data_IF_396162355028
#
_entry.id   IF_396162355028
#
_cell.length_a   1.000
_cell.length_b   1.000
_cell.length_c   1.000
_cell.angle_alpha   90.00
_cell.angle_beta   90.00
_cell.angle_gamma   90.00
#
_symmetry.space_group_name_H-M   'P 1'
#
loop_
_entity.id
_entity.type
_entity.pdbx_description
1 polymer ?
#
# COMPACT_ATOMS: atom_id res chain seq x y z
N UNK A 1 -17.49 -13.31 18.44
CA UNK A 1 -18.26 -12.27 17.74
C UNK A 1 -17.44 -10.85 18.48
N UNK A 2 -16.93 -10.35 18.01
CA UNK A 2 -15.76 -9.33 18.36
C UNK A 2 -16.88 -7.98 18.27
N UNK A 3 -17.63 -7.71 19.77
CA UNK A 3 -18.62 -6.05 19.68
C UNK A 3 -17.49 -5.42 19.60
N UNK A 4 -18.04 -4.30 18.30
CA UNK A 4 -17.04 -2.87 18.35
C UNK A 4 -17.63 -2.23 18.62
N UNK A 5 -18.15 -2.28 20.24
CA UNK A 5 -19.65 -1.13 20.66
C UNK A 5 -17.94 0.16 20.85
N UNK A 6 -19.48 1.26 20.95
CA UNK A 6 -18.80 2.51 20.79
C UNK A 6 -17.98 3.29 20.00
N UNK A 7 -17.97 2.48 18.79
CA UNK A 7 -17.38 2.90 17.22
C UNK A 7 -18.45 4.69 16.97
N UNK A 8 -17.82 5.68 16.48
CA UNK A 8 -17.83 7.12 16.31
C UNK A 8 -19.21 6.76 14.68
N UNK A 9 -20.53 7.92 15.02
CA UNK A 9 -21.27 8.02 13.57
C UNK A 9 -20.75 8.78 12.81
N UNK A 10 -20.27 7.88 11.68
CA UNK A 10 -19.71 9.02 10.48
C UNK A 10 -20.81 9.69 9.28
N UNK A 11 -19.98 10.38 8.46
CA UNK A 11 -20.14 11.09 7.29
C UNK A 11 -20.26 10.66 6.20
N UNK A 12 -21.21 9.62 5.93
CA UNK A 12 -20.42 9.02 4.22
C UNK A 12 -19.28 8.25 4.41
N UNK A 13 -19.42 7.95 4.81
CA UNK A 13 -17.61 7.43 4.79
C UNK A 13 -16.88 6.65 3.82
N UNK A 14 -15.74 6.87 3.44
CA UNK A 14 -14.70 5.78 2.65
C UNK A 14 -13.74 5.33 3.75
N UNK A 15 -13.28 4.13 3.29
CA UNK A 15 -11.91 3.62 3.78
C UNK A 15 -10.84 3.68 2.32
N UNK A 16 -9.18 3.59 3.42
CA UNK A 16 -8.77 3.71 2.62
C UNK A 16 -7.49 2.95 3.26
N UNK A 17 -7.06 1.99 2.45
CA UNK A 17 -6.30 0.54 3.39
C UNK A 17 -5.02 0.23 2.57
N UNK A 18 -4.23 0.34 3.17
CA UNK A 18 -2.86 -0.41 3.32
C UNK A 18 -1.89 -1.11 3.84
N UNK A 19 -1.10 -2.01 3.40
CA UNK A 19 -0.82 -3.12 3.88
C UNK A 19 1.15 -3.56 4.09
N UNK A 20 1.79 -3.30 4.70
CA UNK A 20 3.37 -3.43 4.77
C UNK A 20 3.39 -5.15 4.47
N UNK A 21 4.34 -5.39 3.69
CA UNK A 21 4.91 -6.52 2.97
C UNK A 21 5.11 -6.49 1.73
N UNK A 22 4.30 -7.83 1.36
CA UNK A 22 4.56 -8.11 -0.02
C UNK A 22 3.46 -6.97 -1.43
N UNK A 23 3.00 -6.80 -0.59
CA UNK A 23 1.88 -5.64 -1.70
C UNK A 23 2.71 -4.17 -1.24
N UNK A 24 3.33 -3.87 -0.60
CA UNK A 24 4.06 -2.60 -0.13
C UNK A 24 5.89 -2.47 -0.81
N UNK A 25 5.59 -2.34 -2.11
CA UNK A 25 7.20 -1.82 -2.64
C UNK A 25 7.76 -0.37 -2.47
N UNK A 26 8.80 -1.10 -1.24
CA UNK A 26 9.59 0.50 -0.75
C UNK A 26 8.54 1.63 0.07
N UNK A 27 8.14 0.42 0.37
CA UNK A 27 6.70 0.91 1.80
C UNK A 27 6.13 2.19 0.95
N UNK A 28 5.45 2.43 0.03
CA UNK A 28 4.56 3.24 -0.96
C UNK A 28 3.82 3.72 -0.53
N UNK A 29 2.62 2.36 -0.66
CA UNK A 29 1.03 2.43 -0.09
C UNK A 29 1.20 2.77 1.19
N UNK A 30 1.63 1.88 2.35
CA UNK A 30 1.44 2.05 3.41
C UNK A 30 2.14 3.95 3.83
N UNK A 31 3.03 4.64 3.39
CA UNK A 31 3.63 6.00 3.50
C UNK A 31 2.68 6.59 3.03
N UNK A 32 1.77 6.41 2.13
CA UNK A 32 0.65 7.31 1.38
C UNK A 32 -0.56 7.09 2.72
N UNK A 33 -0.58 6.03 2.95
CA UNK A 33 -2.23 5.96 3.77
C UNK A 33 -0.82 6.71 5.60
N UNK A 34 0.09 6.94 6.26
CA UNK A 34 0.28 7.45 7.09
C UNK A 34 0.47 9.12 6.66
N UNK A 35 0.94 9.27 5.48
CA UNK A 35 0.57 10.65 5.01
C UNK A 35 -0.62 11.52 6.06
N UNK A 36 -1.52 10.84 4.86
CA UNK A 36 -3.10 10.89 5.13
C UNK A 36 -3.63 11.34 6.97
N UNK A 37 -2.82 9.93 7.05
CA UNK A 37 -3.21 10.27 8.94
C UNK A 37 -2.66 11.81 9.25
N UNK A 38 -1.08 11.81 9.35
CA UNK A 38 -1.27 12.90 9.87
C UNK A 38 -1.47 14.37 9.24
N UNK A 39 -1.47 14.70 7.80
CA UNK A 39 -2.30 15.85 7.57
C UNK A 39 -3.62 16.36 7.85
N UNK A 40 -4.37 15.27 7.76
CA UNK A 40 -5.96 15.42 8.52
C UNK A 40 -5.79 14.56 10.00
N UNK A 41 -5.03 14.76 10.88
CA UNK A 41 -4.86 14.92 12.08
C UNK A 41 -5.90 13.38 13.00
N UNK A 42 -5.70 12.14 11.87
CA UNK A 42 -6.43 11.25 12.02
C UNK A 42 -6.23 10.30 13.58
N UNK A 43 -7.23 10.03 14.16
CA UNK A 43 -7.68 9.35 15.55
C UNK A 43 -7.53 7.62 15.34
N UNK A 44 -7.11 7.20 16.13
CA UNK A 44 -7.38 6.08 16.26
C UNK A 44 -8.49 5.42 16.86
N UNK A 45 -9.65 4.55 16.25
CA UNK A 45 -10.72 3.90 17.19
C UNK A 45 -10.64 2.84 17.59
N UNK A 46 -10.05 1.94 17.11
CA UNK A 46 -10.48 0.61 16.86
C UNK A 46 -8.82 -0.50 16.38
N UNK A 47 -8.69 -1.53 16.46
CA UNK A 47 -7.72 -2.35 15.95
C UNK A 47 -7.99 -3.77 15.77
N UNK A 48 -7.38 -5.05 15.24
CA UNK A 48 -7.45 -5.94 14.76
C UNK A 48 -6.59 -6.16 16.15
N UNK A 49 -7.06 -7.91 16.74
CA UNK A 49 -6.29 -8.24 17.57
C UNK A 49 -5.12 -9.01 16.53
N UNK A 50 -3.82 -9.01 17.18
CA UNK A 50 -2.85 -9.39 16.31
C UNK A 50 -2.79 -11.28 16.47
N UNK A 51 -3.57 -11.62 17.67
CA UNK A 51 -3.21 -13.10 18.84
C UNK A 51 -3.11 -14.08 17.56
N UNK A 52 -4.34 -13.73 16.64
CA UNK A 52 -4.74 -15.05 15.70
C UNK A 52 -4.11 -14.94 14.36
N UNK A 53 -3.82 -13.36 14.09
CA UNK A 53 -3.33 -13.19 12.78
C UNK A 53 -1.64 -12.97 11.81
N UNK A 54 -0.86 -12.94 13.39
CA UNK A 54 0.32 -12.72 13.14
C UNK A 54 1.48 -14.20 13.83
N UNK A 55 2.31 -14.03 12.91
CA UNK A 55 3.46 -14.86 13.15
C UNK A 55 4.60 -13.86 14.63
N UNK A 56 4.31 -14.28 15.19
CA UNK A 56 5.37 -12.92 16.03
C UNK A 56 6.47 -13.35 16.41
N UNK A 57 7.03 -14.81 15.50
CA UNK A 57 8.73 -14.93 15.22
C UNK A 57 9.20 -14.29 14.09
N UNK A 58 8.26 -14.03 13.05
CA UNK A 58 8.66 -13.05 11.51
C UNK A 58 7.69 -11.68 12.02
N UNK A 59 6.84 -11.31 12.46
CA UNK A 59 6.33 -9.82 12.79
C UNK A 59 6.76 -9.32 14.19
N UNK A 60 7.50 -9.20 15.14
CA UNK A 60 7.89 -9.46 15.95
C UNK A 60 7.43 -8.21 16.88
N UNK A 61 6.89 -8.04 17.85
CA UNK A 61 6.40 -6.84 18.75
C UNK A 61 8.07 -6.50 19.00
N UNK A 62 7.47 -4.62 19.06
CA UNK A 62 8.86 -3.54 19.27
C UNK A 62 8.43 -3.47 20.77
N UNK A 63 9.51 -3.07 21.44
CA UNK A 63 9.83 -2.53 23.00
C UNK A 63 10.03 -1.34 22.69
N UNK A 64 8.95 -0.23 23.06
CA UNK A 64 9.87 1.27 22.94
C UNK A 64 10.15 1.48 24.56
N UNK A 65 11.09 2.93 24.23
CA UNK A 65 11.11 3.03 25.10
C UNK A 65 10.83 4.74 25.35
N UNK A 66 10.23 5.23 26.64
CA UNK A 66 9.74 7.13 26.30
C UNK A 66 10.71 7.46 27.99
N UNK A 67 11.48 8.41 27.35
CA UNK A 67 12.10 8.70 29.06
C UNK A 67 11.19 8.94 29.93
N UNK A 68 11.27 8.35 30.73
CA UNK A 68 10.66 8.52 32.77
C UNK A 68 9.83 7.44 32.35
N UNK A 69 9.16 6.46 31.61
CA UNK A 69 8.21 5.71 31.55
C UNK A 69 8.76 4.06 31.81
N UNK A 70 7.45 3.54 31.67
CA UNK A 70 7.90 1.63 31.52
C UNK A 70 7.86 1.29 30.05
N UNK A 71 8.98 0.22 29.71
CA UNK A 71 8.71 -0.42 28.64
C UNK A 71 7.06 -0.37 28.11
N UNK A 72 7.04 -0.25 26.83
CA UNK A 72 5.63 -0.58 26.02
C UNK A 72 5.99 -1.46 25.35
N UNK A 73 4.85 -2.66 24.84
CA UNK A 73 5.23 -3.77 24.10
C UNK A 73 4.30 -3.11 23.23
N UNK A 74 4.53 -3.07 21.78
CA UNK A 74 3.62 -2.83 21.00
C UNK A 74 3.77 -3.94 19.83
N UNK A 75 2.77 -4.39 19.59
CA UNK A 75 2.35 -5.91 19.00
C UNK A 75 1.66 -5.08 17.47
N UNK A 76 2.14 -5.65 16.43
CA UNK A 76 2.17 -6.17 14.90
C UNK A 76 0.89 -5.93 14.96
N UNK A 77 -0.33 -4.81 14.25
CA UNK A 77 -1.46 -4.96 14.14
C UNK A 77 -2.02 -4.28 13.05
N UNK A 78 -3.31 -4.35 12.31
CA UNK A 78 -4.14 -3.64 11.53
C UNK A 78 -5.08 -2.72 12.54
N UNK A 79 -4.51 -1.27 12.47
CA UNK A 79 -5.27 -0.33 12.92
C UNK A 79 -6.20 0.41 12.25
N UNK A 80 -7.82 0.82 12.58
CA UNK A 80 -8.29 2.01 12.14
C UNK A 80 -8.44 3.37 12.32
N UNK A 81 -8.59 4.63 11.88
CA UNK A 81 -8.57 5.56 12.13
C UNK A 81 -9.20 6.46 11.57
N UNK A 82 -9.59 7.24 11.96
CA UNK A 82 -10.98 8.44 11.48
C UNK A 82 -10.69 9.56 11.60
N UNK A 83 -10.29 10.31 10.21
CA UNK A 83 -10.24 11.37 9.83
C UNK A 83 -11.48 12.62 9.13
N UNK A 84 -11.71 13.46 9.65
CA UNK A 84 -13.23 14.70 8.72
C UNK A 84 -12.01 15.37 8.00
N UNK A 85 -11.50 15.25 6.84
CA UNK A 85 -10.81 16.23 6.32
C UNK A 85 -11.34 17.79 6.24
N UNK A 86 -11.09 18.49 5.61
CA UNK A 86 -11.41 19.97 5.78
C UNK A 86 -11.95 20.35 4.20
N UNK A 87 -13.33 20.82 4.42
CA UNK A 87 -13.80 21.45 3.00
C UNK A 87 -14.54 20.08 2.11
N UNK A 88 -14.86 19.69 2.96
CA UNK A 88 -15.62 18.24 2.79
C UNK A 88 -16.83 17.75 3.86
N UNK A 89 -18.13 17.17 3.35
CA UNK A 89 -18.86 16.59 4.66
C UNK A 89 -18.91 15.56 4.52
N UNK A 90 -17.83 14.64 4.18
CA UNK A 90 -17.43 13.03 4.52
C UNK A 90 -16.18 12.79 5.36
N UNK A 91 -15.91 11.71 6.10
CA UNK A 91 -15.16 11.53 6.90
C UNK A 91 -14.37 10.02 6.29
N UNK A 92 -13.50 10.27 6.31
CA UNK A 92 -12.41 8.91 5.85
C UNK A 92 -12.01 7.93 6.92
N UNK A 93 -12.43 6.92 6.63
CA UNK A 93 -11.56 5.80 7.37
C UNK A 93 -10.00 5.28 6.74
N UNK A 94 -9.05 5.31 7.80
CA UNK A 94 -7.53 4.86 7.03
C UNK A 94 -7.68 3.80 7.85
N UNK A 95 -7.26 2.49 7.14
CA UNK A 95 -6.77 1.19 7.53
C UNK A 95 -5.66 0.68 6.90
N UNK A 96 -4.55 1.17 8.23
CA UNK A 96 -3.13 0.26 8.13
C UNK A 96 -2.70 -0.26 9.07
N UNK A 97 -2.00 -1.67 8.88
CA UNK A 97 -1.19 -2.57 9.61
C UNK A 97 0.34 -3.24 7.89
N UNK A 98 -0.29 -4.74 9.22
CA UNK A 98 1.01 -5.35 8.28
C UNK A 98 -0.18 -6.49 7.66
N UNK A 99 1.02 -7.08 6.28
CA UNK A 99 0.07 -8.33 6.10
C UNK A 99 -0.04 -9.29 7.03
N UNK A 100 -1.63 -10.10 7.31
CA UNK A 100 -1.67 -11.15 7.88
C UNK A 100 -0.85 -12.49 7.63
N UNK A 101 0.32 -13.19 8.94
CA UNK A 101 0.83 -14.31 8.59
C UNK A 101 -0.55 -15.23 8.05
N UNK A 102 -1.54 -15.42 8.93
CA UNK A 102 -2.59 -16.33 8.95
C UNK A 102 -3.67 -16.37 8.47
N UNK A 103 -5.23 -17.21 8.77
CA UNK A 103 -6.45 -16.64 8.88
C UNK A 103 -7.02 -15.94 7.58
N UNK A 104 -6.48 -15.54 6.77
CA UNK A 104 -6.78 -14.77 5.60
C UNK A 104 -8.60 -14.34 5.87
N UNK A 105 -8.81 -15.28 5.56
CA UNK A 105 -10.53 -15.25 5.19
C UNK A 105 -11.12 -14.59 6.77
N UNK A 106 -10.60 -15.00 7.73
CA UNK A 106 -11.16 -14.33 9.04
C UNK A 106 -10.52 -12.88 9.31
N UNK A 107 -9.22 -12.64 8.99
CA UNK A 107 -8.71 -11.15 8.82
C UNK A 107 -9.85 -10.41 7.84
N UNK A 108 -10.01 -10.64 6.89
CA UNK A 108 -11.11 -9.96 5.69
C UNK A 108 -12.23 -9.46 6.12
N UNK A 109 -13.18 -10.56 7.10
CA UNK A 109 -14.33 -10.67 7.56
C UNK A 109 -14.07 -10.13 8.65
N UNK A 110 -13.15 -9.60 9.85
CA UNK A 110 -13.17 -8.79 11.06
C UNK A 110 -13.02 -7.23 9.72
N UNK A 111 -12.29 -6.94 8.94
CA UNK A 111 -12.05 -5.60 8.38
C UNK A 111 -13.49 -5.14 7.95
N UNK A 112 -14.35 -6.38 7.51
CA UNK A 112 -15.49 -5.80 6.49
C UNK A 112 -16.29 -5.46 7.94
N UNK A 113 -16.07 -6.32 8.77
CA UNK A 113 -17.60 -6.14 9.94
C UNK A 113 -17.12 -4.67 10.65
N UNK A 114 -16.08 -4.36 10.53
CA UNK A 114 -16.14 -3.08 10.93
C UNK A 114 -16.17 -1.70 9.87
N UNK A 115 -15.42 -1.72 8.72
CA UNK A 115 -16.37 -1.21 7.43
C UNK A 115 -17.98 -1.09 8.26
N UNK A 116 -18.26 -2.34 8.18
CA UNK A 116 -19.91 -1.97 7.59
C UNK A 116 -20.66 -1.37 9.10
N UNK A 117 -20.14 -1.40 10.47
CA UNK A 117 -20.25 -0.82 11.46
C UNK A 117 -20.05 0.50 11.30
N UNK A 118 -18.82 1.10 10.41
CA UNK A 118 -19.13 2.17 10.39
C UNK A 118 -19.69 2.88 8.96
N UNK A 119 -20.93 2.45 8.78
CA UNK A 119 -21.36 2.65 7.35
C UNK A 119 -20.26 2.92 6.40
N UNK A 120 -19.34 2.17 6.05
CA UNK A 120 -18.29 2.29 5.10
C UNK A 120 -19.30 2.58 3.45
N UNK A 121 -19.23 3.12 2.74
CA UNK A 121 -19.62 3.41 1.37
C UNK A 121 -19.01 2.67 -0.13
N UNK A 122 -17.50 2.53 0.17
CA UNK A 122 -16.91 2.65 -0.51
C UNK A 122 -15.27 1.93 0.10
N UNK A 123 -14.58 0.78 -0.37
CA UNK A 123 -13.20 0.64 0.19
C UNK A 123 -12.34 0.94 -1.11
N UNK A 124 -11.25 1.86 -0.55
CA UNK A 124 -9.88 1.93 -1.58
C UNK A 124 -8.93 1.57 -0.91
N UNK A 125 -8.21 0.07 -1.64
CA UNK A 125 -7.14 -0.58 -1.76
C UNK A 125 -5.68 0.03 -2.25
N UNK A 126 -5.18 0.47 -1.46
CA UNK A 126 -3.89 0.86 -2.10
C UNK A 126 -2.61 -0.21 -1.93
N UNK A 127 -1.88 -0.39 -3.05
CA UNK A 127 -0.53 -1.36 -3.45
C UNK A 127 0.58 -0.71 -4.04
N UNK A 128 1.92 -1.45 -4.02
CA UNK A 128 2.34 -0.81 -4.69
C UNK A 128 3.57 -2.33 -5.13
N UNK A 129 4.03 -1.78 -6.70
CA UNK A 129 4.89 -3.73 -7.58
C UNK A 129 6.19 -2.70 -7.11
N UNK A 130 7.14 -3.82 -7.63
CA UNK A 130 8.01 -3.41 -8.44
C UNK A 130 8.15 -3.41 -9.79
N UNK A 131 8.88 -2.81 -10.79
CA UNK A 131 8.32 -2.92 -12.40
C UNK A 131 9.52 -2.57 -13.06
N UNK A 132 9.95 -2.54 -14.25
CA UNK A 132 10.77 -2.03 -15.09
C UNK A 132 10.26 -1.27 -15.77
N UNK A 133 10.07 0.14 -14.93
CA UNK A 133 9.54 1.38 -14.76
C UNK A 133 10.83 2.52 -15.11
N UNK A 134 11.30 3.95 -15.93
CA UNK A 134 12.31 4.65 -15.98
C UNK A 134 11.25 5.46 -14.59
N UNK A 135 12.68 5.84 -13.42
CA UNK A 135 12.22 7.46 -12.33
C UNK A 135 12.47 8.42 -13.02
N UNK A 136 12.46 8.84 -14.57
CA UNK A 136 12.47 10.27 -14.97
C UNK A 136 11.23 10.43 -15.47
N UNK A 137 10.42 9.55 -15.33
CA UNK A 137 8.88 9.70 -15.68
C UNK A 137 8.18 9.55 -14.53
N UNK A 138 6.67 10.14 -14.52
CA UNK A 138 5.75 9.95 -13.68
C UNK A 138 5.66 8.27 -13.26
N UNK A 139 5.67 7.89 -12.44
CA UNK A 139 4.98 6.41 -11.97
C UNK A 139 4.05 6.10 -12.33
N UNK A 140 3.82 5.02 -12.89
CA UNK A 140 2.37 4.72 -13.35
C UNK A 140 1.16 3.79 -12.10
N UNK A 141 0.09 4.03 -12.37
CA UNK A 141 -0.94 3.61 -11.26
C UNK A 141 -1.85 2.65 -12.55
N UNK A 142 -1.30 1.45 -11.55
CA UNK A 142 -2.84 0.18 -12.34
C UNK A 142 -3.75 0.31 -11.24
N UNK A 143 -4.78 -0.18 -11.78
CA UNK A 143 -6.04 -0.39 -11.06
C UNK A 143 -7.04 -1.58 -11.09
N UNK A 144 -7.78 -1.92 -10.61
CA UNK A 144 -8.90 -2.62 -10.47
C UNK A 144 -10.12 -1.86 -9.67
N UNK A 145 -11.53 -2.55 -10.22
CA UNK A 145 -12.61 -2.26 -9.23
C UNK A 145 -13.28 -3.51 -9.46
N UNK A 146 -14.42 -3.58 -8.55
CA UNK A 146 -15.13 -5.12 -8.20
C UNK A 146 -16.39 -4.40 -9.11
N UNK A 147 -16.80 -3.56 -9.53
CA UNK A 147 -17.70 -2.82 -10.41
C UNK A 147 -17.59 -2.42 -11.98
N UNK A 148 -17.89 -2.79 -13.04
CA UNK A 148 -17.88 -2.39 -14.23
C UNK A 148 -17.78 -0.67 -14.24
N UNK A 149 -18.43 0.04 -13.73
CA UNK A 149 -19.40 1.21 -13.95
C UNK A 149 -18.66 2.02 -12.86
N UNK A 150 -17.86 1.47 -11.86
CA UNK A 150 -16.46 1.72 -10.64
C UNK A 150 -15.78 2.06 -11.55
N UNK A 151 -15.40 0.98 -12.46
CA UNK A 151 -13.77 1.21 -13.15
C UNK A 151 -13.88 1.85 -14.15
N UNK A 152 -14.93 2.39 -14.97
CA UNK A 152 -15.46 3.43 -16.15
C UNK A 152 -15.08 4.72 -15.57
N UNK A 153 -16.05 4.58 -14.61
CA UNK A 153 -16.26 6.12 -13.65
C UNK A 153 -14.64 7.11 -13.38
N UNK A 154 -13.39 5.72 -12.69
CA UNK A 154 -12.27 6.49 -12.48
C UNK A 154 -11.46 5.51 -13.32
N UNK A 155 -11.67 5.76 -14.41
CA UNK A 155 -10.53 4.78 -15.56
C UNK A 155 -9.72 4.24 -15.43
N UNK A 156 -10.27 3.23 -14.58
CA UNK A 156 -9.62 1.91 -13.97
C UNK A 156 -9.64 0.84 -15.28
N UNK A 157 -8.42 0.28 -15.34
CA UNK A 157 -8.52 -0.57 -16.78
C UNK A 157 -8.43 -1.95 -16.01
N UNK A 158 -9.37 -2.83 -16.35
CA UNK A 158 -9.18 -3.91 -15.51
C UNK A 158 -8.32 -5.39 -15.72
N UNK A 159 -7.76 -5.27 -14.97
CA UNK A 159 -6.24 -6.24 -14.61
C UNK A 159 -6.64 -7.40 -15.58
N UNK A 160 -6.01 -8.30 -16.20
CA UNK A 160 -6.18 -9.64 -16.67
C UNK A 160 -5.11 -10.80 -15.94
N UNK A 161 -4.92 -9.75 -14.51
CA UNK A 161 -3.75 -10.78 -13.86
C UNK A 161 -3.98 -12.21 -13.17
N UNK A 162 -3.58 -12.96 -13.28
CA UNK A 162 -3.90 -14.42 -13.34
C UNK A 162 -2.79 -15.22 -12.32
N UNK A 163 -2.33 -14.98 -10.99
CA UNK A 163 -1.48 -15.90 -10.08
C UNK A 163 -1.93 -15.23 -8.56
N UNK A 164 -0.40 -15.29 -8.17
CA UNK A 164 -0.63 -15.38 -6.53
C UNK A 164 -1.15 -14.17 -6.13
N UNK A 165 -1.82 -13.39 -5.02
CA UNK A 165 -2.08 -12.69 -5.03
C UNK A 165 -2.03 -12.53 -3.18
N UNK A 166 -1.61 -11.17 -2.52
CA UNK A 166 -1.34 -10.72 -1.44
C UNK A 166 -2.90 -10.37 -0.60
N UNK A 167 -2.89 -9.63 0.62
CA UNK A 167 -4.03 -9.78 1.13
C UNK A 167 -4.88 -8.15 0.63
N UNK A 168 -4.22 -7.80 -0.40
CA UNK A 168 -5.08 -6.38 -0.79
C UNK A 168 -5.98 -7.23 -1.95
N UNK A 169 -5.71 -8.38 -2.48
CA UNK A 169 -6.41 -8.91 -3.48
C UNK A 169 -7.09 -9.66 -2.79
N UNK A 170 -7.28 -10.11 -2.01
CA UNK A 170 -8.01 -10.92 -1.04
C UNK A 170 -9.30 -10.28 -0.29
N UNK A 171 -8.73 -9.41 0.21
CA UNK A 171 -10.06 -8.22 0.88
C UNK A 171 -10.75 -7.69 -0.21
N UNK A 172 -10.07 -7.10 -1.09
CA UNK A 172 -10.97 -6.57 -2.41
C UNK A 172 -12.00 -7.29 -3.35
N UNK A 173 -11.87 -8.57 -3.37
CA UNK A 173 -11.97 -10.21 -3.39
C UNK A 173 -13.56 -10.50 -2.39
N UNK A 174 -13.43 -10.07 -1.08
CA UNK A 174 -14.21 -10.51 -0.01
C UNK A 174 -15.23 -9.48 0.07
N UNK A 175 -14.53 -8.02 -0.08
CA UNK A 175 -15.32 -6.55 -0.48
C UNK A 175 -16.32 -6.84 -1.37
N UNK A 176 -16.07 -7.10 -2.41
CA UNK A 176 -17.19 -7.39 -3.70
C UNK A 176 -17.88 -8.27 -3.02
N UNK A 177 -17.80 -9.37 -2.58
CA UNK A 177 -18.97 -10.70 -2.16
C UNK A 177 -19.34 -9.95 -0.99
N UNK A 178 -18.90 -9.08 -0.20
CA UNK A 178 -19.81 -8.45 1.18
C UNK A 178 -20.71 -7.12 0.24
N UNK A 179 -20.97 -7.33 -1.05
CA UNK A 179 -21.49 -5.82 -1.71
C UNK A 179 -21.04 -4.47 -1.08
N UNK A 180 -19.70 -4.42 -0.86
CA UNK A 180 -19.07 -3.26 -0.68
C UNK A 180 -18.47 -2.71 -1.64
N UNK A 181 -18.19 -1.61 -2.16
CA UNK A 181 -17.94 -1.55 -3.19
C UNK A 181 -16.15 -0.98 -3.05
N UNK A 182 -15.59 -1.95 -4.10
CA UNK A 182 -14.12 -1.67 -3.78
C UNK A 182 -13.15 -1.70 -4.95
N UNK A 183 -12.25 -0.81 -4.84
CA UNK A 183 -11.38 -0.29 -5.61
C UNK A 183 -9.85 -0.71 -5.30
N UNK A 184 -9.01 -1.34 -6.41
CA UNK A 184 -7.62 -1.07 -5.70
C UNK A 184 -6.94 -0.08 -6.63
N UNK A 185 -5.69 0.26 -6.27
CA UNK A 185 -4.82 1.09 -6.84
C UNK A 185 -3.19 0.60 -6.72
N UNK A 186 -2.64 0.38 -7.72
CA UNK A 186 -1.01 0.14 -7.46
C UNK A 186 -0.06 0.76 -8.35
N UNK A 187 0.52 1.37 -7.43
CA UNK A 187 1.69 2.32 -7.93
C UNK A 187 2.97 1.62 -8.34
N UNK A 188 3.86 1.59 -9.65
CA UNK A 188 4.61 1.10 -10.18
C UNK A 188 6.39 1.48 -9.51
N UNK A 189 6.81 0.57 -8.63
CA UNK A 189 8.60 1.09 -8.21
C UNK A 189 8.65 0.75 -8.85
N UNK A 190 10.11 1.68 -9.66
CA UNK A 190 11.31 1.00 -9.89
C UNK A 190 12.36 -0.07 -9.48
N UNK A 191 12.09 -1.12 -9.85
CA UNK A 191 12.94 -2.21 -8.99
C UNK A 191 14.41 -2.12 -8.93
N UNK A 192 15.41 -1.57 -9.55
CA UNK A 192 16.30 -0.85 -9.38
C UNK A 192 16.44 0.21 -8.43
N UNK A 193 15.74 1.39 -7.49
CA UNK A 193 15.15 1.79 -6.82
C UNK A 193 14.53 1.71 -5.64
N UNK A 194 14.18 0.81 -5.27
CA UNK A 194 13.08 0.08 -4.13
C UNK A 194 13.49 0.21 -2.88
N UNK A 195 14.94 0.97 -2.07
CA UNK A 195 15.65 1.20 -0.82
C UNK A 195 14.22 2.17 -0.61
N UNK A 196 13.42 1.49 1.01
CA UNK A 196 12.48 2.51 1.19
C UNK A 196 13.08 3.57 1.94
N UNK A 197 12.28 4.59 1.88
CA UNK A 197 10.89 5.15 1.18
C UNK A 197 11.21 5.44 -0.38
N UNK A 198 10.27 5.03 -0.96
CA UNK A 198 9.88 6.19 -1.97
C UNK A 198 9.04 7.36 -1.98
N UNK A 199 9.43 8.49 -2.02
CA UNK A 199 8.52 9.37 -1.76
C UNK A 199 7.81 9.70 -2.92
N UNK A 200 8.51 9.40 -4.34
CA UNK A 200 7.59 9.71 -5.60
C UNK A 200 6.64 8.82 -6.12
N UNK A 201 6.64 7.32 -5.30
CA UNK A 201 5.52 6.50 -5.48
C UNK A 201 4.26 7.01 -4.64
N UNK A 202 4.79 6.98 -3.19
CA UNK A 202 3.70 7.49 -2.07
C UNK A 202 3.10 9.01 -2.92
N UNK A 203 3.93 10.08 -3.49
CA UNK A 203 3.20 10.98 -4.12
C UNK A 203 1.90 10.68 -5.03
N UNK A 204 2.51 9.44 -6.31
CA UNK A 204 1.90 9.55 -6.81
C UNK A 204 0.44 8.51 -6.94
N UNK A 205 0.23 7.84 -5.61
CA UNK A 205 -0.51 7.31 -5.26
C UNK A 205 -1.46 8.48 -4.44
N UNK A 206 -1.16 9.33 -3.46
CA UNK A 206 -2.06 10.29 -3.01
C UNK A 206 -2.50 11.19 -3.96
N UNK A 207 -2.33 11.40 -5.05
CA UNK A 207 -2.70 12.39 -6.49
C UNK A 207 -3.36 11.24 -6.71
N UNK A 208 -3.52 10.30 -6.73
CA UNK A 208 -4.46 9.30 -7.59
C UNK A 208 -5.76 9.57 -6.19
N UNK A 209 -5.57 9.39 -4.80
CA UNK A 209 -6.37 9.44 -3.88
C UNK A 209 -6.99 11.04 -3.90
N UNK A 210 -6.65 11.88 -4.48
CA UNK A 210 -7.70 13.16 -4.61
C UNK A 210 -8.30 13.26 -5.85
N UNK A 211 -8.05 12.43 -7.20
CA UNK A 211 -9.24 12.12 -8.01
C UNK A 211 -10.05 11.57 -7.24
N UNK A 212 -10.13 10.20 -6.78
CA UNK A 212 -11.01 9.27 -6.22
C UNK A 212 -11.67 9.57 -5.27
N UNK A 213 -11.40 10.47 -3.73
CA UNK A 213 -11.81 11.47 -3.28
C UNK A 213 -13.02 12.59 -3.45
N UNK A 214 -12.29 13.23 -4.83
CA UNK A 214 -12.96 14.46 -5.25
C UNK A 214 -12.72 15.41 -3.90
N UNK A 215 -11.01 15.28 -2.98
CA UNK A 215 -10.36 16.02 -2.04
C UNK A 215 -9.46 16.38 -2.16
N UNK A 216 -8.53 17.67 -2.11
CA UNK A 216 -7.36 18.17 -2.10
C UNK A 216 -6.96 17.43 -0.87
N UNK A 217 -5.39 16.86 -1.14
CA UNK A 217 -5.01 16.32 -0.12
C UNK A 217 -3.50 16.94 0.00
N UNK A 218 -3.59 17.37 1.05
CA UNK A 218 -2.22 18.43 1.54
C UNK A 218 -0.33 17.53 1.23
N UNK A 219 -0.01 18.00 0.27
CA UNK A 219 1.26 16.68 0.26
C UNK A 219 2.45 17.22 0.69
N UNK A 220 2.37 18.75 1.61
CA UNK A 220 3.05 18.73 2.96
C UNK A 220 4.39 19.13 1.98
N UNK A 221 5.98 18.39 2.70
CA UNK A 221 7.09 18.42 1.72
C UNK A 221 7.68 17.42 1.54
N UNK A 222 6.33 16.83 0.92
CA UNK A 222 6.67 15.17 -0.14
C UNK A 222 6.82 15.44 -1.41
N UNK A 223 6.92 16.08 -1.98
CA UNK A 223 7.07 16.92 -3.48
C UNK A 223 8.43 17.30 -3.39
N UNK A 224 9.42 17.96 -2.34
CA UNK A 224 10.29 18.40 -2.43
C UNK A 224 11.04 16.81 -2.06
N UNK A 225 10.76 15.92 -1.41
CA UNK A 225 11.27 14.65 -1.04
C UNK A 225 10.95 13.47 -2.19
N UNK A 226 10.04 13.90 -3.02
CA UNK A 226 9.82 12.99 -4.40
C UNK A 226 11.50 13.77 -4.91
N UNK A 227 11.75 14.81 -5.26
CA UNK A 227 12.36 15.40 -6.15
C UNK A 227 13.89 14.82 -5.55
N UNK A 228 13.72 15.01 -4.51
CA UNK A 228 15.33 14.57 -3.30
C UNK A 228 16.21 13.11 -3.83
N UNK A 229 14.63 12.51 -3.80
CA UNK A 229 14.75 10.94 -4.23
C UNK A 229 15.16 11.02 -5.73
N UNK A 230 14.31 11.49 -6.64
CA UNK A 230 14.78 11.47 -7.83
C UNK A 230 16.39 11.93 -8.08
N UNK A 231 16.87 12.62 -7.79
CA UNK A 231 18.41 13.40 -7.57
C UNK A 231 19.02 12.09 -7.20
N UNK A 232 18.54 11.35 -5.67
CA UNK A 232 19.56 10.49 -5.40
C UNK A 232 19.53 9.02 -6.62
N UNK A 233 18.64 9.13 -7.02
CA UNK A 233 18.66 7.89 -8.15
C UNK A 233 19.46 8.29 -9.38
N UNK A 234 19.12 9.27 -10.31
CA UNK A 234 20.18 10.15 -10.97
C UNK A 234 21.38 9.72 -10.79
N UNK A 235 22.18 10.71 -9.61
CA UNK A 235 23.25 10.36 -9.62
C UNK A 235 23.93 8.75 -9.54
N UNK A 236 22.96 7.92 -8.80
CA UNK A 236 23.33 5.98 -8.39
C UNK A 236 23.36 5.77 -10.02
N UNK A 237 22.66 6.12 -11.39
CA UNK A 237 22.89 6.24 -12.31
C UNK A 237 24.05 6.27 -13.20
N UNK A 238 24.05 7.51 -12.82
CA UNK A 238 25.28 8.19 -13.12
C UNK A 238 26.70 7.51 -12.89
N UNK A 239 26.96 7.09 -12.10
CA UNK A 239 27.94 6.45 -11.03
C UNK A 239 27.80 5.08 -11.56
N UNK A 240 26.83 4.23 -12.13
CA UNK A 240 26.97 3.36 -12.36
C UNK A 240 26.35 2.85 -14.21
N UNK A 241 27.42 2.70 -14.99
CA UNK A 241 27.20 2.86 -16.39
C UNK A 241 25.70 1.59 -17.12
N UNK A 242 25.78 0.37 -16.14
CA UNK A 242 24.45 -0.32 -16.09
C UNK A 242 23.55 0.37 -16.28
N UNK A 243 23.73 0.40 -15.11
CA UNK A 243 21.92 1.22 -14.70
C UNK A 243 21.83 2.50 -15.55
N UNK A 244 22.87 3.20 -16.09
CA UNK A 244 22.33 4.44 -16.75
C UNK A 244 22.10 3.55 -18.01
N UNK A 245 22.53 2.99 -18.56
CA UNK A 245 22.13 2.38 -19.86
C UNK A 245 20.94 1.53 -19.99
N UNK A 246 20.88 0.77 -18.80
CA UNK A 246 19.62 0.22 -18.37
C UNK A 246 18.12 1.19 -18.14
N UNK A 247 18.29 2.36 -17.70
CA UNK A 247 17.06 3.18 -17.65
C UNK A 247 16.84 3.96 -18.58
N UNK A 248 18.00 4.16 -19.79
CA UNK A 248 17.91 4.81 -21.12
C UNK A 248 16.67 3.81 -21.77
N UNK A 249 17.07 2.28 -22.25
CA UNK A 249 16.31 1.47 -22.85
C UNK A 249 14.82 1.19 -22.16
N UNK A 250 14.42 1.54 -21.17
CA UNK A 250 13.32 1.98 -20.56
C UNK A 250 12.78 2.79 -20.54
N UNK A 251 13.59 3.96 -20.75
CA UNK A 251 12.60 5.22 -21.34
C UNK A 251 12.43 5.27 -23.11
N UNK A 252 13.32 4.68 -23.70
CA UNK A 252 13.33 4.39 -25.16
C UNK A 252 12.01 3.47 -25.26
N UNK A 253 11.93 2.65 -24.36
CA UNK A 253 10.29 1.76 -24.63
C UNK A 253 9.07 2.68 -24.35
N UNK A 254 8.99 3.06 -23.04
CA UNK A 254 8.06 4.10 -23.20
C UNK A 254 7.78 5.26 -23.88
N UNK A 255 8.82 5.09 -24.21
CA UNK A 255 8.36 6.51 -25.68
C UNK A 255 7.69 5.97 -27.13
N UNK A 256 8.15 4.67 -27.06
CA UNK A 256 7.83 3.78 -28.52
C UNK A 256 6.29 3.44 -28.27
N UNK A 257 5.63 2.91 -27.00
CA UNK A 257 4.44 1.93 -26.84
C UNK A 257 3.62 2.56 -25.86
N UNK A 258 3.92 3.86 -25.35
CA UNK A 258 3.27 4.66 -24.41
C UNK A 258 2.88 3.30 -22.82
N UNK A 259 2.68 4.62 -21.76
CA UNK A 259 2.62 3.06 -20.50
C UNK A 259 1.70 2.41 -20.66
N UNK A 260 2.03 1.17 -21.03
CA UNK A 260 0.69 -0.17 -21.46
C UNK A 260 0.89 -0.99 -19.37
N UNK A 261 -0.11 -1.07 -19.51
CA UNK A 261 -0.18 -1.59 -17.59
C UNK A 261 0.36 -3.00 -18.10
N UNK A 262 0.87 -3.19 -16.87
CA UNK A 262 1.65 -4.54 -16.40
C UNK A 262 0.93 -5.79 -16.93
N UNK A 263 1.04 -6.99 -18.08
CA UNK A 263 0.36 -8.40 -17.81
C UNK A 263 0.61 -9.06 -16.51
N UNK A 264 0.30 -9.99 -16.45
CA UNK A 264 0.15 -10.84 -15.43
C UNK A 264 1.68 -12.10 -15.24
N UNK A 265 2.31 -11.83 -16.38
CA UNK A 265 3.45 -12.53 -16.72
C UNK A 265 4.53 -11.94 -16.51
N UNK A 266 4.18 -10.96 -16.43
CA UNK A 266 5.34 -9.58 -15.83
C UNK A 266 5.91 -9.38 -14.19
N UNK A 267 4.12 -9.24 -13.83
CA UNK A 267 4.51 -9.62 -12.29
C UNK A 267 4.51 -10.84 -11.86
N UNK A 268 4.16 -11.64 -12.35
CA UNK A 268 4.67 -13.09 -12.01
C UNK A 268 6.35 -13.22 -11.95
N UNK A 269 7.00 -12.99 -12.90
CA UNK A 269 8.39 -12.93 -13.28
C UNK A 269 8.99 -11.90 -12.13
N UNK A 270 8.15 -10.92 -11.44
CA UNK A 270 8.82 -10.23 -11.15
C UNK A 270 8.99 -10.52 -9.12
N UNK A 271 8.00 -11.64 -8.73
CA UNK A 271 7.43 -12.01 -7.73
C UNK A 271 8.21 -13.42 -7.67
N UNK A 272 8.81 -13.90 -8.74
CA UNK A 272 9.55 -15.12 -8.68
C UNK A 272 11.11 -14.60 -8.48
N UNK A 273 11.55 -13.22 -8.94
CA UNK A 273 12.72 -12.53 -8.28
C UNK A 273 13.14 -12.17 -6.88
N UNK A 274 11.59 -11.81 -6.91
CA UNK A 274 11.90 -11.21 -5.24
C UNK A 274 11.99 -12.69 -4.33
N UNK A 275 10.69 -13.90 -4.63
CA UNK A 275 11.53 -14.74 -3.57
C UNK A 275 12.66 -15.95 -3.79
N UNK A 276 13.34 -15.57 -4.81
CA UNK A 276 15.09 -16.17 -5.27
C UNK A 276 15.76 -15.10 -4.39
N UNK A 277 15.82 -13.53 -4.16
CA UNK A 277 16.67 -12.74 -3.40
C UNK A 277 16.20 -13.41 -2.08
N UNK A 278 14.42 -13.24 -1.12
CA UNK A 278 14.75 -13.79 0.07
C UNK A 278 14.93 -14.84 0.48
N UNK A 279 14.88 -16.05 -0.27
CA UNK A 279 15.39 -17.69 -0.10
C UNK A 279 16.50 -17.67 0.00
N UNK A 280 17.63 -16.58 -0.92
CA UNK A 280 19.07 -16.25 -0.80
C UNK A 280 19.47 -16.26 0.03
N UNK A 281 19.52 -15.29 1.20
CA UNK A 281 19.83 -14.88 2.29
C UNK A 281 19.66 -15.59 3.91
N UNK A 282 18.85 -16.80 3.85
CA UNK A 282 18.89 -17.80 4.75
C UNK A 282 19.68 -18.74 4.34
N UNK A 283 21.29 -18.62 4.32
CA UNK A 283 21.98 -19.40 5.12
C UNK A 283 22.60 -20.33 6.04
N UNK A 284 22.57 -21.43 6.70
CA UNK A 284 22.84 -21.23 8.27
C UNK A 284 24.61 -20.92 8.22
N UNK A 285 24.67 -20.31 8.68
CA UNK A 285 26.66 -20.67 9.33
C UNK A 285 26.25 -21.53 10.20
N UNK A 286 26.59 -22.97 9.90
CA UNK A 286 26.83 -23.79 10.97
C UNK A 286 28.41 -23.07 11.63
N UNK A 287 28.11 -22.71 12.90
CA UNK A 287 29.00 -22.50 13.83
C UNK A 287 28.91 -23.61 15.07
N UNK A 288 29.99 -24.72 15.11
CA UNK A 288 29.82 -25.21 15.89
C UNK A 288 30.34 -24.82 17.31
N UNK A 289 30.05 -25.47 18.71
CA UNK A 289 29.81 -25.81 19.53
C UNK A 289 29.14 -26.46 20.19
#
# INVERSE_FOLDING_TARGET
MTEFDGLPLLRSPVAIAAFEGWNDAADASTAAVEHLEQVWQAREITAIDPEDFYDFQVSRPTITMTEGETRKIEWPTTKFMVASPPGTDRDVVLIRGIEPSMRWRTFCEQVLEVCHSLEVTRIVLLGALLADVPYTRPLPISGSASERDVAEKYKVVPTRYDGPTGIVGVLQEAAGRAELNALSFWVHVPHYANNPPCPKATLALLNRMEDVLDLPVPMADLAEEADEWEKRVRAAAEQDAELGEYVRELEERVGDEGIQPLTGDEIASEFEKYLRRRGGSAGPTAGSW
#
